data_IF_968361693609
#
_entry.id   IF_968361693609
#
_cell.length_a   1.000
_cell.length_b   1.000
_cell.length_c   1.000
_cell.angle_alpha   90.00
_cell.angle_beta   90.00
_cell.angle_gamma   90.00
#
_symmetry.space_group_name_H-M   'P 1'
#
loop_
_entity.id
_entity.type
_entity.pdbx_description
1 polymer ?
#
# COMPACT_ATOMS: atom_id res chain seq x y z
N UNK A 1 14.47 -14.71 14.41
CA UNK A 1 13.39 -15.92 14.51
C UNK A 1 13.50 -16.27 12.83
N UNK A 2 13.92 -17.82 12.81
CA UNK A 2 13.68 -18.10 11.73
C UNK A 2 12.88 -18.94 10.73
N UNK A 3 12.60 -18.24 9.96
CA UNK A 3 10.87 -19.13 8.71
C UNK A 3 10.26 -20.36 9.22
N UNK A 4 11.65 -21.35 9.63
CA UNK A 4 11.45 -22.65 9.84
C UNK A 4 11.10 -22.79 11.35
N UNK A 5 11.15 -21.94 12.16
CA UNK A 5 10.40 -22.08 13.77
C UNK A 5 9.18 -21.50 13.30
N UNK A 6 8.65 -20.86 12.77
CA UNK A 6 7.14 -20.35 11.85
C UNK A 6 6.23 -21.60 11.60
N UNK A 7 7.27 -22.18 10.92
CA UNK A 7 6.26 -23.18 9.68
C UNK A 7 6.52 -24.76 10.82
N UNK A 8 7.14 -24.57 11.82
CA UNK A 8 7.03 -25.98 12.83
C UNK A 8 5.72 -25.83 13.89
N UNK A 9 5.86 -23.90 14.30
CA UNK A 9 4.75 -23.64 15.11
C UNK A 9 3.00 -23.81 14.95
N UNK A 10 3.45 -23.45 12.96
CA UNK A 10 1.67 -23.42 12.22
C UNK A 10 1.38 -24.85 12.10
N UNK A 11 2.74 -25.79 11.79
CA UNK A 11 2.22 -27.18 11.54
C UNK A 11 1.85 -27.72 13.02
N UNK A 12 2.48 -27.66 14.06
CA UNK A 12 2.28 -28.15 15.36
C UNK A 12 0.71 -27.50 16.21
N UNK A 13 0.43 -25.98 15.46
CA UNK A 13 -0.85 -25.61 16.38
C UNK A 13 -2.08 -25.84 15.44
N UNK A 14 -1.97 -25.29 14.24
CA UNK A 14 -3.11 -25.04 13.36
C UNK A 14 -3.19 -26.24 11.96
N UNK A 15 -2.52 -27.22 12.23
CA UNK A 15 -2.46 -28.17 11.26
C UNK A 15 -2.52 -27.66 9.57
N UNK A 16 -1.58 -26.64 9.60
CA UNK A 16 -1.57 -25.58 8.15
C UNK A 16 -0.03 -25.95 7.77
N UNK A 17 0.03 -26.76 6.21
CA UNK A 17 1.26 -26.98 6.11
C UNK A 17 1.54 -26.05 4.76
N UNK A 18 2.82 -26.39 3.82
CA UNK A 18 3.06 -25.17 2.79
C UNK A 18 2.88 -25.72 1.97
N UNK A 19 1.90 -25.32 1.18
CA UNK A 19 1.44 -25.63 -0.16
C UNK A 19 2.29 -25.46 -1.54
N UNK A 20 1.95 -26.11 -2.40
CA UNK A 20 2.44 -26.23 -4.02
C UNK A 20 3.17 -24.91 -4.34
N UNK A 21 4.80 -25.32 -4.60
CA UNK A 21 5.60 -23.86 -4.75
C UNK A 21 4.84 -23.06 -6.14
N UNK A 22 5.10 -21.67 -5.81
CA UNK A 22 4.09 -20.52 -6.46
C UNK A 22 5.36 -20.46 -7.77
N UNK A 23 6.53 -20.34 -8.12
CA UNK A 23 7.63 -20.48 -8.73
C UNK A 23 8.38 -21.94 -9.05
N UNK A 24 8.86 -21.46 -10.67
CA UNK A 24 10.09 -22.60 -10.99
C UNK A 24 11.03 -22.60 -10.46
N UNK A 25 11.10 -21.50 -9.56
CA UNK A 25 12.86 -21.18 -9.12
C UNK A 25 13.12 -21.22 -7.42
N UNK A 26 12.05 -22.46 -7.15
CA UNK A 26 11.86 -23.06 -5.58
C UNK A 26 12.05 -21.43 -4.64
N UNK A 27 11.90 -20.39 -5.02
CA UNK A 27 11.77 -19.21 -3.82
C UNK A 27 10.55 -19.05 -3.17
N UNK A 28 9.45 -19.56 -3.61
CA UNK A 28 8.54 -18.96 -3.29
C UNK A 28 7.10 -19.88 -2.91
N UNK A 29 6.55 -20.22 -1.66
CA UNK A 29 5.65 -21.15 -1.41
C UNK A 29 4.09 -20.10 -0.17
N UNK A 30 3.00 -21.00 -0.30
CA UNK A 30 2.31 -20.33 0.35
C UNK A 30 1.14 -21.13 1.70
N UNK A 31 1.03 -20.50 2.40
CA UNK A 31 0.15 -21.24 3.48
C UNK A 31 -0.99 -20.78 3.37
N UNK A 32 -2.04 -21.82 3.32
CA UNK A 32 -3.68 -21.92 3.11
C UNK A 32 -4.02 -21.98 4.12
N UNK A 33 -5.58 -21.35 4.68
CA UNK A 33 -6.44 -21.42 5.51
C UNK A 33 -6.97 -23.03 5.85
N UNK A 34 -6.94 -24.00 6.46
CA UNK A 34 -6.96 -25.31 6.34
C UNK A 34 -8.71 -25.14 6.05
N UNK A 35 -9.76 -24.27 6.80
CA UNK A 35 -10.93 -24.40 6.85
C UNK A 35 -11.35 -24.07 5.18
N UNK A 36 -10.52 -22.64 4.37
CA UNK A 36 -11.21 -22.28 3.96
C UNK A 36 -10.49 -21.91 3.08
N UNK A 37 -9.39 -22.81 2.80
CA UNK A 37 -8.37 -22.76 1.29
C UNK A 37 -8.06 -21.61 1.31
N UNK A 38 -8.53 -20.42 1.62
CA UNK A 38 -7.76 -19.15 1.47
C UNK A 38 -6.11 -18.84 1.60
N UNK A 39 -5.82 -18.66 0.91
CA UNK A 39 -4.23 -18.21 1.09
C UNK A 39 -4.15 -16.72 2.22
N UNK A 40 -3.45 -17.32 3.16
CA UNK A 40 -2.68 -16.66 4.78
C UNK A 40 -1.74 -15.95 4.31
N UNK A 41 -0.47 -16.52 3.92
CA UNK A 41 0.65 -16.20 3.94
C UNK A 41 1.57 -16.39 2.72
N UNK A 42 2.06 -15.72 2.04
CA UNK A 42 3.46 -16.04 1.08
C UNK A 42 4.52 -15.72 1.81
N UNK A 43 5.26 -16.97 1.54
CA UNK A 43 6.70 -17.18 2.37
C UNK A 43 7.70 -16.67 1.10
N UNK A 44 8.47 -16.09 1.30
CA UNK A 44 9.89 -15.89 0.11
C UNK A 44 10.35 -15.81 0.38
N UNK A 45 11.85 -16.58 0.03
CA UNK A 45 13.34 -16.85 0.14
C UNK A 45 14.14 -16.30 -0.84
N UNK A 46 14.85 -15.48 -0.83
CA UNK A 46 15.34 -14.52 -1.77
C UNK A 46 17.05 -14.89 -1.66
N UNK A 47 17.83 -14.65 -2.33
CA UNK A 47 18.92 -14.47 -2.10
C UNK A 47 19.17 -12.71 -1.69
N UNK A 48 19.77 -12.11 -1.41
CA UNK A 48 20.20 -10.88 -1.18
C UNK A 48 21.63 -10.67 -1.38
N UNK A 49 21.85 -10.41 -2.72
CA UNK A 49 23.44 -9.61 -3.35
C UNK A 49 24.45 -8.85 -2.66
N UNK A 50 23.83 -8.12 -1.81
CA UNK A 50 24.19 -6.84 -1.39
C UNK A 50 25.13 -7.12 -0.06
N UNK A 51 24.33 -8.42 1.02
CA UNK A 51 24.35 -8.77 2.16
C UNK A 51 24.88 -9.74 1.92
N UNK A 52 25.23 -11.12 0.97
CA UNK A 52 25.31 -12.27 0.76
C UNK A 52 24.63 -13.11 1.50
N UNK A 53 23.74 -12.88 1.73
CA UNK A 53 22.93 -13.76 2.75
C UNK A 53 21.52 -14.07 1.74
N UNK A 54 20.93 -15.09 2.54
CA UNK A 54 19.47 -15.47 2.33
C UNK A 54 18.56 -14.98 3.25
N UNK A 55 17.48 -14.02 2.30
CA UNK A 55 16.65 -13.25 3.51
C UNK A 55 15.76 -14.10 3.13
N UNK A 56 14.66 -14.74 4.39
CA UNK A 56 13.45 -14.99 4.31
C UNK A 56 12.24 -13.96 5.31
N UNK A 57 11.29 -13.67 4.19
CA UNK A 57 10.39 -13.00 4.01
C UNK A 57 9.01 -13.79 4.33
N UNK A 58 8.37 -12.70 4.40
CA UNK A 58 6.53 -13.54 4.27
C UNK A 58 6.07 -11.96 4.16
N UNK A 59 4.48 -12.23 2.83
CA UNK A 59 3.82 -11.46 3.35
C UNK A 59 2.51 -12.13 3.95
N UNK A 60 2.16 -11.53 4.60
CA UNK A 60 1.04 -12.33 5.95
C UNK A 60 -0.70 -11.01 5.26
N UNK A 61 -1.11 -12.19 5.14
CA UNK A 61 -2.78 -11.17 4.91
C UNK A 61 -3.05 -11.02 6.03
N UNK A 62 -3.03 -10.09 6.91
CA UNK A 62 -3.33 -8.71 8.08
C UNK A 62 -3.67 -7.92 8.08
N UNK A 63 -4.75 -7.27 9.04
CA UNK A 63 -5.03 -5.85 8.47
C UNK A 63 -4.17 -5.49 10.29
N UNK A 64 -3.02 -5.22 9.95
CA UNK A 64 -2.21 -4.75 10.68
C UNK A 64 -2.40 -2.89 11.51
N UNK A 65 -2.05 -3.01 12.90
CA UNK A 65 -3.00 -1.73 13.48
C UNK A 65 -1.71 -1.25 13.59
N UNK A 66 -1.84 -0.19 14.05
CA UNK A 66 -0.34 0.95 14.24
C UNK A 66 0.65 0.78 15.10
N UNK A 67 0.22 -0.38 16.04
CA UNK A 67 1.10 -0.97 17.24
C UNK A 67 1.66 -2.00 16.46
N UNK A 68 1.39 -2.64 15.19
CA UNK A 68 2.11 -3.83 14.75
C UNK A 68 3.43 -2.75 13.45
N UNK A 69 2.85 -2.06 13.30
CA UNK A 69 3.83 -0.74 11.82
C UNK A 69 4.97 -0.47 12.40
N UNK A 70 5.01 -0.04 13.84
CA UNK A 70 6.30 0.37 14.25
C UNK A 70 7.29 -0.49 14.51
N UNK A 71 7.05 -1.89 14.61
CA UNK A 71 8.21 -2.86 14.76
C UNK A 71 9.20 -2.76 13.74
N UNK A 72 10.41 -2.67 13.79
CA UNK A 72 11.60 -2.81 12.54
C UNK A 72 11.26 -4.17 11.59
N UNK A 73 10.58 -4.90 11.94
CA UNK A 73 10.60 -6.51 11.48
C UNK A 73 9.38 -6.52 10.57
N UNK A 74 8.57 -5.56 10.98
CA UNK A 74 7.28 -5.36 9.45
C UNK A 74 7.15 -3.98 8.78
N UNK A 75 7.20 -4.74 7.86
CA UNK A 75 7.83 -3.78 6.57
C UNK A 75 6.33 -3.69 5.50
N UNK A 76 6.18 -3.06 4.12
CA UNK A 76 6.05 -3.21 3.14
C UNK A 76 5.80 -4.47 3.16
N UNK A 77 4.27 -5.26 2.12
CA UNK A 77 4.53 -6.74 1.53
C UNK A 77 5.23 -6.94 0.16
N UNK A 78 6.17 -7.54 -0.02
CA UNK A 78 7.53 -7.83 -0.87
C UNK A 78 6.78 -8.11 -2.56
N UNK A 79 5.76 -8.65 -2.16
CA UNK A 79 4.86 -9.54 -3.53
C UNK A 79 3.79 -9.30 -3.57
N UNK A 80 2.68 -9.15 -2.87
CA UNK A 80 1.71 -8.90 -2.20
C UNK A 80 1.26 -7.51 -2.37
N UNK A 81 -0.21 -7.19 -3.08
CA UNK A 81 -0.23 -5.55 -2.88
C UNK A 81 -2.15 -5.69 -2.00
N UNK A 82 -1.89 -4.29 -1.61
CA UNK A 82 -3.43 -4.23 -0.59
C UNK A 82 -3.55 -3.83 0.82
N UNK A 83 -4.29 -3.28 1.51
CA UNK A 83 -4.13 -2.96 2.92
C UNK A 83 -4.18 -3.61 3.27
N UNK A 84 -4.42 -5.15 3.21
CA UNK A 84 -4.93 -6.20 4.14
C UNK A 84 -3.29 -7.01 3.99
N UNK A 85 -2.76 -6.58 3.52
CA UNK A 85 -0.83 -7.15 3.40
C UNK A 85 -0.11 -6.35 4.02
N UNK A 86 0.75 -7.32 4.89
CA UNK A 86 1.81 -6.72 5.41
C UNK A 86 3.22 -7.74 5.28
N UNK A 87 4.37 -6.97 5.02
CA UNK A 87 5.51 -7.99 5.06
C UNK A 87 6.08 -8.01 6.18
N UNK A 88 6.79 -9.02 6.43
CA UNK A 88 7.53 -9.45 7.47
C UNK A 88 8.86 -10.34 7.05
N UNK A 89 10.09 -9.52 7.80
CA UNK A 89 11.46 -9.77 7.94
C UNK A 89 11.72 -10.67 8.61
N UNK A 90 12.20 -11.48 8.32
CA UNK A 90 12.57 -13.02 9.45
C UNK A 90 14.10 -12.44 9.82
N UNK A 91 14.63 -12.05 10.86
CA UNK A 91 15.47 -11.98 11.29
C UNK A 91 16.14 -12.06 12.79
N UNK A 92 17.65 -11.65 13.04
CA UNK A 92 17.63 -11.79 14.46
C UNK A 92 17.17 -10.97 15.68
N UNK A 93 16.36 -9.89 14.99
CA UNK A 93 15.45 -8.77 15.57
C UNK A 93 13.98 -9.15 15.81
N UNK A 94 13.81 -9.78 14.89
CA UNK A 94 12.69 -10.62 15.14
C UNK A 94 11.63 -11.10 15.95
N UNK A 95 10.65 -10.84 17.05
CA UNK A 95 10.52 -10.97 18.35
C UNK A 95 9.46 -12.11 17.85
N UNK A 96 9.44 -13.31 18.52
CA UNK A 96 9.04 -15.01 17.94
C UNK A 96 7.44 -14.79 18.51
N UNK A 97 7.56 -14.62 19.49
CA UNK A 97 5.63 -14.58 20.41
C UNK A 97 4.93 -13.65 19.44
N UNK A 98 5.85 -12.48 19.51
CA UNK A 98 4.92 -11.82 19.05
C UNK A 98 4.67 -12.13 17.14
N UNK A 99 5.08 -12.50 16.18
CA UNK A 99 5.01 -12.83 15.38
C UNK A 99 3.50 -14.40 15.06
N UNK A 100 4.37 -15.13 16.44
CA UNK A 100 3.03 -16.48 16.56
C UNK A 100 1.95 -15.83 16.98
N UNK A 101 1.19 -14.97 17.58
CA UNK A 101 -0.05 -14.27 18.14
C UNK A 101 -0.35 -13.52 16.86
N UNK A 102 0.50 -12.53 15.95
CA UNK A 102 0.03 -12.06 14.70
C UNK A 102 -0.42 -13.15 13.95
N UNK A 103 -0.24 -14.26 13.84
CA UNK A 103 -0.50 -15.33 12.71
C UNK A 103 -1.42 -16.21 13.33
N UNK A 104 -1.97 -16.10 14.64
CA UNK A 104 -2.79 -16.87 15.23
C UNK A 104 -3.65 -16.15 15.03
N UNK A 105 -4.00 -14.53 15.28
CA UNK A 105 -4.78 -13.81 15.05
C UNK A 105 -5.25 -13.71 13.27
N UNK A 106 -4.35 -13.67 12.42
CA UNK A 106 -4.56 -13.91 10.86
C UNK A 106 -5.53 -15.24 10.59
N UNK A 107 -5.34 -16.04 11.18
CA UNK A 107 -5.94 -17.11 11.11
C UNK A 107 -7.53 -17.41 11.32
N UNK A 108 -7.39 -16.35 12.75
CA UNK A 108 -8.45 -16.09 13.28
C UNK A 108 -9.77 -15.38 12.72
N UNK A 109 -9.18 -13.97 12.02
CA UNK A 109 -9.77 -13.57 11.04
C UNK A 109 -9.85 -13.69 9.82
N UNK A 110 -9.48 -15.00 9.45
CA UNK A 110 -9.86 -16.06 8.38
C UNK A 110 -11.01 -16.72 8.25
N UNK A 111 -11.47 -17.65 9.63
CA UNK A 111 -12.16 -18.26 10.37
C UNK A 111 -13.88 -17.98 9.92
N UNK A 112 -14.52 -18.36 9.29
CA UNK A 112 -16.03 -18.30 9.08
C UNK A 112 -16.78 -17.92 10.52
N UNK A 113 -17.10 -16.97 10.61
CA UNK A 113 -17.78 -15.97 11.80
C UNK A 113 -18.97 -16.99 12.38
N UNK A 114 -18.78 -17.65 14.07
CA UNK A 114 -19.47 -18.37 15.12
C UNK A 114 -20.90 -18.28 14.80
N UNK A 115 -21.11 -17.21 14.24
CA UNK A 115 -22.95 -16.61 14.31
C UNK A 115 -23.44 -17.60 13.09
N UNK A 116 -23.03 -18.21 12.59
CA UNK A 116 -24.08 -19.50 11.72
C UNK A 116 -24.11 -20.80 12.24
N UNK A 117 -24.57 -21.18 13.53
CA UNK A 117 -25.05 -22.23 14.25
C UNK A 117 -26.07 -21.84 14.56
N UNK A 118 -27.19 -21.52 14.44
CA UNK A 118 -28.60 -22.40 14.47
C UNK A 118 -29.66 -21.74 13.17
N UNK A 119 -29.58 -22.35 12.19
CA UNK A 119 -31.25 -22.64 11.48
C UNK A 119 -31.21 -24.38 10.50
N UNK A 120 -31.59 -25.06 11.43
CA UNK A 120 -31.39 -26.04 10.86
C UNK A 120 -33.15 -26.70 10.77
N UNK A 121 -33.64 -25.82 9.84
CA UNK A 121 -34.81 -25.86 9.40
C UNK A 121 -34.81 -26.44 7.29
N UNK A 122 -34.69 -27.62 7.10
CA UNK A 122 -35.64 -27.86 6.05
C UNK A 122 -33.70 -27.90 4.82
N UNK A 123 -33.45 -29.82 4.64
CA UNK A 123 -32.93 -30.28 3.39
C UNK A 123 -33.86 -29.59 2.25
N UNK A 124 -33.64 -28.86 1.73
CA UNK A 124 -34.07 -28.57 0.17
C UNK A 124 -32.77 -28.64 -0.66
N UNK A 125 -32.36 -30.18 -1.59
CA UNK A 125 -31.88 -30.06 -2.57
C UNK A 125 -31.93 -29.46 -3.15
N UNK A 126 -31.01 -27.77 -3.59
CA UNK A 126 -31.03 -27.22 -4.60
C UNK A 126 -29.89 -27.87 -5.61
N UNK A 127 -30.63 -28.49 -6.58
CA UNK A 127 -30.14 -29.16 -7.94
C UNK A 127 -29.52 -27.66 -8.23
N UNK A 128 -28.35 -27.41 -8.56
CA UNK A 128 -28.07 -26.45 -9.11
C UNK A 128 -28.45 -25.76 -10.09
N UNK A 129 -29.26 -24.89 -10.28
CA UNK A 129 -29.92 -23.95 -11.85
C UNK A 129 -29.05 -23.08 -12.00
N UNK A 130 -28.16 -22.89 -12.84
CA UNK A 130 -27.84 -21.63 -13.71
C UNK A 130 -28.75 -20.57 -13.89
N UNK A 131 -28.68 -19.56 -12.67
CA UNK A 131 -29.44 -18.55 -12.73
C UNK A 131 -27.78 -17.23 -12.89
N UNK A 132 -28.51 -16.85 -14.06
CA UNK A 132 -27.59 -15.90 -14.59
C UNK A 132 -27.03 -14.67 -13.51
N UNK A 133 -25.73 -14.41 -13.37
CA UNK A 133 -25.77 -13.35 -12.61
C UNK A 133 -26.09 -12.23 -12.91
N UNK A 134 -26.94 -11.41 -11.59
CA UNK A 134 -27.63 -10.19 -12.45
C UNK A 134 -26.57 -9.24 -12.47
N UNK A 135 -25.87 -9.62 -13.71
CA UNK A 135 -24.57 -8.16 -14.51
C UNK A 135 -26.14 -7.15 -15.16
N UNK A 136 -26.11 -6.32 -13.94
CA UNK A 136 -26.44 -4.89 -14.34
C UNK A 136 -26.14 -4.53 -15.92
N UNK A 137 -26.66 -4.29 -17.23
CA UNK A 137 -26.43 -4.14 -18.32
C UNK A 137 -25.12 -3.40 -18.30
N UNK A 138 -24.20 -4.03 -19.42
CA UNK A 138 -22.75 -3.72 -18.82
C UNK A 138 -22.61 -1.87 -19.29
N UNK A 139 -23.50 -1.08 -19.14
CA UNK A 139 -23.16 0.17 -19.41
C UNK A 139 -23.60 0.60 -17.81
N UNK A 140 -23.98 0.24 -16.51
CA UNK A 140 -24.23 0.98 -15.00
C UNK A 140 -22.56 0.54 -14.37
N UNK A 141 -21.35 0.03 -14.89
CA UNK A 141 -20.41 -0.43 -14.62
C UNK A 141 -19.33 0.93 -15.58
N UNK A 142 -19.71 1.38 -16.76
CA UNK A 142 -19.82 2.38 -17.00
C UNK A 142 -19.69 3.65 -16.62
N UNK A 143 -19.37 4.25 -15.54
CA UNK A 143 -19.60 5.48 -14.67
C UNK A 143 -18.59 5.84 -15.57
N UNK A 144 -18.88 6.74 -16.49
CA UNK A 144 -18.60 8.19 -17.14
C UNK A 144 -17.11 7.97 -17.40
N UNK A 145 -16.02 7.81 -17.46
CA UNK A 145 -14.57 7.85 -16.94
C UNK A 145 -14.32 8.76 -16.89
N UNK A 146 -13.85 9.65 -15.93
CA UNK A 146 -14.00 11.28 -15.66
C UNK A 146 -12.85 11.13 -16.03
N UNK A 147 -12.58 12.39 -17.19
CA UNK A 147 -11.53 12.86 -18.02
C UNK A 147 -10.36 12.82 -16.98
N UNK A 148 -8.87 12.40 -17.27
CA UNK A 148 -7.98 12.33 -17.03
C UNK A 148 -7.08 13.29 -17.50
N UNK A 149 -6.53 14.55 -16.98
CA UNK A 149 -6.29 15.13 -17.99
C UNK A 149 -4.92 14.81 -18.64
N UNK A 150 -4.45 14.89 -19.28
CA UNK A 150 -3.35 14.51 -20.81
C UNK A 150 -2.02 14.81 -19.56
N UNK A 151 -1.87 15.45 -18.95
CA UNK A 151 -0.59 15.99 -18.47
C UNK A 151 -0.34 14.70 -17.23
N UNK A 152 -1.10 14.66 -16.88
CA UNK A 152 -1.50 13.56 -15.16
C UNK A 152 -1.10 12.36 -16.19
N UNK A 153 -1.60 11.60 -17.22
CA UNK A 153 -1.62 10.53 -17.87
C UNK A 153 -0.11 10.56 -18.56
N UNK A 154 0.68 11.55 -19.02
CA UNK A 154 2.39 11.89 -19.59
C UNK A 154 3.03 12.02 -18.31
N UNK A 155 2.66 12.10 -17.54
CA UNK A 155 3.53 12.35 -16.06
C UNK A 155 3.71 10.60 -15.32
N UNK A 156 2.58 9.96 -15.63
CA UNK A 156 2.50 8.69 -15.26
C UNK A 156 3.68 7.72 -16.17
N UNK A 157 3.78 7.90 -17.45
CA UNK A 157 4.20 7.12 -18.33
C UNK A 157 5.99 7.56 -18.04
N UNK A 158 6.11 9.05 -17.31
CA UNK A 158 7.72 9.19 -16.96
C UNK A 158 8.44 8.28 -15.93
N UNK A 159 7.02 7.29 -15.49
CA UNK A 159 7.79 6.33 -14.04
C UNK A 159 8.49 5.33 -14.67
N UNK A 160 10.13 5.42 -14.37
CA UNK A 160 10.40 4.04 -15.07
C UNK A 160 10.65 3.01 -13.47
N UNK A 161 10.95 1.61 -14.03
CA UNK A 161 10.78 0.68 -13.33
C UNK A 161 12.32 -0.01 -13.45
N UNK A 162 13.12 0.23 -13.95
CA UNK A 162 14.78 -0.28 -14.01
C UNK A 162 15.69 -0.20 -13.07
N UNK A 163 14.93 -0.03 -11.45
CA UNK A 163 15.92 -0.48 -10.61
C UNK A 163 15.06 -0.07 -9.32
N UNK A 164 15.43 -1.11 -8.44
CA UNK A 164 14.26 -1.70 -6.86
C UNK A 164 15.04 -0.65 -5.67
N UNK A 165 16.37 0.31 -6.34
CA UNK A 165 16.65 0.83 -5.09
C UNK A 165 15.54 2.33 -4.28
N UNK A 166 15.77 2.63 -3.44
CA UNK A 166 15.37 3.71 -2.95
C UNK A 166 15.42 4.72 -3.50
N UNK A 167 16.66 4.86 -3.96
CA UNK A 167 17.50 5.59 -4.50
C UNK A 167 16.30 6.11 -6.24
N UNK A 168 15.80 5.11 -6.56
CA UNK A 168 15.01 5.13 -7.76
C UNK A 168 13.68 5.94 -7.61
N UNK A 169 13.14 5.51 -6.46
CA UNK A 169 11.58 5.87 -6.08
C UNK A 169 11.96 7.89 -5.97
N UNK A 170 13.16 8.03 -5.00
CA UNK A 170 13.28 9.69 -5.17
C UNK A 170 13.58 10.57 -6.39
N UNK A 171 15.04 9.46 -7.21
CA UNK A 171 14.61 10.32 -8.77
C UNK A 171 13.68 9.70 -9.72
N UNK A 172 12.95 9.19 -9.52
CA UNK A 172 11.01 9.19 -10.35
C UNK A 172 9.94 10.31 -9.84
N UNK A 173 10.20 10.83 -8.82
CA UNK A 173 9.40 11.37 -7.87
C UNK A 173 10.15 12.84 -8.57
N UNK A 174 11.42 13.14 -8.59
CA UNK A 174 12.00 14.26 -9.08
C UNK A 174 11.12 14.95 -10.36
N UNK A 175 11.69 13.25 -11.50
CA UNK A 175 11.19 13.34 -13.05
C UNK A 175 10.30 13.88 -12.93
N UNK A 176 9.16 13.03 -12.41
CA UNK A 176 7.35 13.41 -12.56
C UNK A 176 7.06 15.18 -11.93
N UNK A 177 7.91 15.57 -10.51
CA UNK A 177 7.76 16.67 -10.14
C UNK A 177 8.14 17.85 -10.69
N UNK A 178 9.32 17.99 -11.80
CA UNK A 178 10.22 18.74 -12.29
C UNK A 178 9.23 19.16 -13.85
N UNK A 179 8.68 18.02 -14.02
CA UNK A 179 7.39 17.95 -15.23
C UNK A 179 6.34 18.41 -15.15
N UNK A 180 6.07 18.48 -13.50
CA UNK A 180 4.66 19.22 -13.20
C UNK A 180 4.98 20.29 -12.45
N UNK A 181 6.21 20.81 -12.50
CA UNK A 181 6.26 22.35 -12.19
C UNK A 181 5.10 23.43 -12.23
N UNK A 182 5.14 23.68 -13.68
CA UNK A 182 3.97 24.65 -13.40
C UNK A 182 2.62 24.30 -14.02
N UNK A 183 2.48 22.60 -13.54
CA UNK A 183 0.80 22.07 -13.69
C UNK A 183 -0.01 22.81 -12.60
N UNK A 184 -0.61 23.26 -13.07
CA UNK A 184 -1.85 24.27 -12.14
C UNK A 184 -3.45 22.83 -12.18
N UNK A 185 -4.01 22.57 -11.67
CA UNK A 185 -5.09 21.77 -11.77
C UNK A 185 -6.60 22.63 -10.64
N UNK A 186 -7.69 22.29 -10.80
CA UNK A 186 -9.53 23.09 -10.37
C UNK A 186 -10.14 21.82 -10.27
N UNK A 187 -9.67 20.40 -9.22
CA UNK A 187 -10.49 19.81 -9.59
C UNK A 187 -11.54 19.51 -7.82
N UNK A 188 -12.14 19.69 -7.86
CA UNK A 188 -13.71 19.52 -6.19
C UNK A 188 -14.13 18.14 -6.40
N UNK A 189 -13.33 16.55 -6.79
CA UNK A 189 -14.00 15.15 -6.35
C UNK A 189 -13.44 15.25 -4.80
N UNK A 190 -14.17 14.19 -4.47
CA UNK A 190 -14.24 13.75 -3.19
C UNK A 190 -12.68 12.78 -3.63
N UNK A 191 -11.89 12.23 -2.39
CA UNK A 191 -10.71 11.60 -2.08
C UNK A 191 -11.05 10.93 -1.03
N UNK A 192 -10.41 9.61 -0.71
CA UNK A 192 -10.14 9.46 0.75
C UNK A 192 -8.96 9.63 1.28
N UNK A 193 -8.38 9.72 2.55
CA UNK A 193 -7.81 10.13 3.05
C UNK A 193 -6.28 9.01 2.87
N UNK A 194 -5.17 9.87 2.84
CA UNK A 194 -4.02 8.85 2.31
C UNK A 194 -3.05 9.22 3.50
N UNK A 195 -2.68 8.31 4.48
CA UNK A 195 -1.95 8.37 5.74
C UNK A 195 -0.51 7.96 4.87
N UNK A 196 0.61 8.37 4.71
CA UNK A 196 2.16 8.29 4.15
C UNK A 196 2.87 9.40 4.21
N UNK A 197 3.99 9.31 4.95
CA UNK A 197 5.47 10.09 5.08
C UNK A 197 5.74 10.10 3.88
N UNK A 198 6.31 9.51 3.44
CA UNK A 198 7.11 8.78 2.43
C UNK A 198 6.26 8.92 0.89
N UNK A 199 4.80 9.63 0.93
CA UNK A 199 4.41 9.49 -0.51
C UNK A 199 4.91 10.37 -1.73
N UNK A 200 5.12 9.76 -2.73
CA UNK A 200 5.24 10.35 -3.56
C UNK A 200 3.86 10.26 -5.10
N UNK A 201 4.11 10.84 -6.50
CA UNK A 201 2.89 11.03 -7.07
C UNK A 201 2.57 9.46 -7.66
N UNK A 202 3.31 8.68 -7.34
CA UNK A 202 3.21 7.49 -8.42
C UNK A 202 2.21 6.78 -7.12
N UNK A 203 2.23 6.70 -5.96
CA UNK A 203 1.29 6.35 -5.10
C UNK A 203 0.35 6.57 -5.23
N UNK A 204 -0.56 8.10 -5.52
CA UNK A 204 -1.72 8.42 -5.83
C UNK A 204 -2.29 8.08 -6.87
N UNK A 205 -3.58 7.79 -6.61
CA UNK A 205 -4.50 7.51 -7.89
C UNK A 205 -4.37 9.10 -8.47
N UNK A 206 -5.40 9.30 -9.53
CA UNK A 206 -5.72 9.87 -10.55
C UNK A 206 -6.28 10.87 -9.66
N UNK A 207 -7.25 11.01 -9.44
CA UNK A 207 -8.38 11.83 -8.85
C UNK A 207 -7.52 12.27 -7.39
N UNK A 208 -6.78 11.62 -6.60
CA UNK A 208 -5.61 12.09 -5.64
C UNK A 208 -4.53 12.87 -5.96
N UNK A 209 -4.22 12.95 -7.27
CA UNK A 209 -3.27 13.45 -7.81
C UNK A 209 -4.07 14.65 -8.46
N UNK A 210 -5.23 15.02 -9.21
CA UNK A 210 -5.75 16.05 -9.06
C UNK A 210 -6.17 16.88 -8.07
N UNK A 211 -6.65 16.27 -7.21
CA UNK A 211 -6.63 17.20 -5.74
C UNK A 211 -5.65 17.54 -4.80
N UNK A 212 -4.38 17.12 -5.20
CA UNK A 212 -3.13 17.55 -4.74
C UNK A 212 -2.72 18.37 -5.46
N UNK A 213 -2.74 18.66 -7.04
CA UNK A 213 -2.14 19.77 -7.56
C UNK A 213 -3.47 21.02 -7.94
N UNK A 214 -4.34 20.82 -7.38
CA UNK A 214 -5.45 21.58 -6.99
C UNK A 214 -5.11 22.54 -5.73
N UNK A 215 -4.69 21.49 -4.43
CA UNK A 215 -4.40 22.14 -3.39
C UNK A 215 -2.89 22.69 -3.22
N UNK A 216 -2.66 22.40 -4.35
CA UNK A 216 -1.10 22.91 -4.64
C UNK A 216 -0.82 24.68 -5.47
N UNK A 217 -1.91 24.48 -6.17
CA UNK A 217 -2.21 25.33 -6.98
C UNK A 217 -2.42 26.84 -6.10
N UNK A 218 -3.74 26.31 -5.48
CA UNK A 218 -3.95 27.31 -4.05
C UNK A 218 -2.67 27.72 -2.93
N UNK A 219 -1.91 26.51 -2.43
CA UNK A 219 -1.02 27.06 -1.51
C UNK A 219 -0.17 28.08 -2.54
N UNK A 220 0.16 28.12 -3.77
CA UNK A 220 1.12 28.85 -4.27
C UNK A 220 0.58 30.34 -4.42
N UNK A 221 -0.98 30.34 -4.72
CA UNK A 221 -1.41 31.24 -4.68
C UNK A 221 -1.93 32.27 -3.88
N UNK A 222 -1.73 31.43 -2.67
CA UNK A 222 -1.52 32.19 -0.50
C UNK A 222 -3.03 31.81 0.13
N UNK A 223 -3.56 30.52 -0.93
CA UNK A 223 -4.66 29.97 0.26
C UNK A 223 -4.04 28.78 0.41
N UNK A 224 -4.62 28.76 2.48
CA UNK A 224 -3.82 27.60 2.88
C UNK A 224 -4.58 26.89 3.61
N UNK A 225 -5.31 26.10 2.48
CA UNK A 225 -6.94 25.02 3.41
C UNK A 225 -6.34 23.59 4.06
N UNK A 226 -7.45 23.04 4.49
CA UNK A 226 -7.19 21.86 5.27
C UNK A 226 -6.99 20.78 3.97
N UNK A 227 -6.23 19.44 4.37
CA UNK A 227 -5.81 18.41 3.32
C UNK A 227 -4.96 17.71 4.52
N UNK A 228 -4.47 16.40 3.45
CA UNK A 228 -4.08 15.45 4.23
C UNK A 228 -2.55 15.62 4.64
N UNK A 229 -2.15 14.88 5.37
CA UNK A 229 -0.67 15.30 5.89
C UNK A 229 0.24 14.45 4.65
N UNK A 230 0.01 13.32 3.35
CA UNK A 230 0.82 13.15 3.05
C UNK A 230 0.90 14.53 1.50
N UNK A 231 -0.13 15.34 1.81
CA UNK A 231 -0.11 16.09 0.31
C UNK A 231 0.88 17.24 1.03
N UNK A 232 1.20 17.33 2.28
CA UNK A 232 1.89 18.11 3.22
C UNK A 232 3.55 18.01 2.55
N UNK A 233 3.65 17.10 3.31
CA UNK A 233 4.93 16.63 2.88
C UNK A 233 5.43 16.46 1.57
N UNK A 234 4.55 15.82 0.62
CA UNK A 234 4.52 15.66 -0.92
C UNK A 234 5.52 17.35 -1.40
N UNK A 235 4.56 18.35 -0.90
CA UNK A 235 5.01 19.76 -1.28
C UNK A 235 6.16 20.02 -0.61
N UNK A 236 6.36 19.65 0.52
CA UNK A 236 7.58 20.04 1.27
C UNK A 236 8.82 19.30 0.57
N UNK A 237 8.55 18.47 0.20
CA UNK A 237 9.72 17.42 -0.66
C UNK A 237 9.74 18.32 -2.24
N UNK A 238 8.85 18.84 -3.01
CA UNK A 238 8.93 19.54 -4.12
C UNK A 238 10.08 20.65 -4.16
N UNK A 239 9.60 21.55 -2.78
CA UNK A 239 10.67 22.24 -2.55
C UNK A 239 11.96 21.98 -2.33
N UNK A 240 11.82 21.44 -1.55
CA UNK A 240 13.33 20.46 -0.84
C UNK A 240 14.22 19.87 -2.80
N UNK A 241 13.33 19.60 -3.46
CA UNK A 241 13.40 19.80 -4.41
C UNK A 241 13.94 20.47 -5.71
N UNK A 242 13.42 21.34 -5.49
CA UNK A 242 13.56 23.01 -6.02
C UNK A 242 12.64 23.04 -7.10
N UNK A 243 11.76 22.47 -6.51
CA UNK A 243 10.40 22.59 -8.13
C UNK A 243 9.89 23.92 -7.46
N UNK A 244 9.63 24.78 -9.06
CA UNK A 244 8.96 25.84 -8.42
C UNK A 244 9.64 26.81 -7.73
N UNK A 245 11.36 26.45 -7.68
CA UNK A 245 11.99 27.63 -7.54
C UNK A 245 12.97 28.06 -8.52
N UNK A 246 13.71 29.02 -8.13
CA UNK A 246 14.70 29.42 -9.30
C UNK A 246 16.22 29.14 -8.47
N UNK A 247 16.41 28.88 -7.57
CA UNK A 247 17.47 28.97 -6.31
C UNK A 247 17.03 28.22 -5.05
N UNK A 248 17.95 27.29 -4.34
CA UNK A 248 17.82 26.67 -3.53
C UNK A 248 17.84 28.54 -1.97
N UNK A 249 17.99 29.20 -2.50
CA UNK A 249 17.63 30.20 -1.04
C UNK A 249 16.41 30.62 -1.30
N UNK A 250 15.39 30.68 -2.86
CA UNK A 250 14.33 30.85 -2.86
C UNK A 250 13.39 29.72 -2.35
N UNK A 251 13.81 28.30 -2.41
CA UNK A 251 13.34 27.21 -1.94
C UNK A 251 12.77 27.19 -0.64
N UNK A 252 14.55 27.71 -0.19
CA UNK A 252 14.00 27.71 1.58
C UNK A 252 13.19 28.73 2.26
N UNK A 253 13.33 30.01 1.31
CA UNK A 253 12.39 31.10 1.76
C UNK A 253 10.64 30.48 1.93
N UNK A 254 10.46 29.67 0.70
CA UNK A 254 9.39 29.36 0.35
C UNK A 254 8.57 27.92 1.52
N UNK A 255 10.37 27.63 1.93
CA UNK A 255 9.59 26.35 2.78
C UNK A 255 9.29 27.21 4.72
N UNK A 256 10.37 27.82 4.52
CA UNK A 256 9.81 29.15 6.30
C UNK A 256 8.13 29.89 5.84
N UNK A 257 7.85 30.51 4.64
CA UNK A 257 7.29 31.12 4.56
C UNK A 257 5.70 29.88 4.73
N UNK A 258 5.70 29.27 3.78
CA UNK A 258 5.01 27.73 4.38
C UNK A 258 4.67 27.35 5.69
N UNK A 259 5.82 26.77 6.52
CA UNK A 259 5.67 26.35 7.48
C UNK A 259 4.87 27.71 8.42
N UNK A 260 5.08 29.15 8.19
CA UNK A 260 4.38 30.40 9.32
C UNK A 260 3.06 30.33 8.68
N UNK A 261 2.96 30.13 7.36
CA UNK A 261 1.23 30.17 6.81
C UNK A 261 0.42 28.86 7.34
N UNK A 262 1.53 28.03 7.30
CA UNK A 262 0.55 26.51 7.85
C UNK A 262 0.35 26.75 9.12
N UNK A 263 1.11 27.38 10.19
CA UNK A 263 0.33 27.53 11.33
C UNK A 263 -0.40 28.40 11.77
N UNK A 264 -0.57 29.77 11.32
CA UNK A 264 -1.02 30.46 11.26
C UNK A 264 -2.99 29.92 10.77
N UNK A 265 -2.53 28.85 10.05
CA UNK A 265 -4.30 28.28 9.63
C UNK A 265 -4.66 27.34 10.43
N UNK A 266 -4.29 27.02 11.76
CA UNK A 266 -4.09 26.68 12.37
C UNK A 266 -4.72 24.62 12.31
N UNK A 267 -3.35 24.30 12.03
CA UNK A 267 -3.22 23.21 12.16
C UNK A 267 -1.83 22.64 12.96
#
# INVERSE_FOLDING_TARGET
MELKELLDYIKEKHNIEESDRWDSSLTMSRLCHPLTGKMIALLIKEWNSDTGRWMEHCDLKYEASLSDRIKEYIVDPLRMHGSSWIGISFNDKTDRDYIFELFDNAILQGNPSKDTALSDTGKSKTVYTDTPLPFAKGSDFLKKKECIPEKITEMRKLYRYDDYSGQLRARNFYRQAKFMEDYEDDYHGQVCDISGYFTTYHDLSDKQLRTYFTWRTEVRNGVYNKTFTSFIYLYIYELLCGIGSSSSVESLNKLKEFEEKFIEGGF
#
